data_IF_482670718745
#
_entry.id   IF_482670718745
#
_cell.length_a   1.000
_cell.length_b   1.000
_cell.length_c   1.000
_cell.angle_alpha   90.00
_cell.angle_beta   90.00
_cell.angle_gamma   90.00
#
_symmetry.space_group_name_H-M   'P 1'
#
loop_
_entity.id
_entity.type
_entity.pdbx_description
1 polymer ?
#
# COMPACT_ATOMS: atom_id res chain seq x y z
N UNK A 1 -0.57 -19.38 -21.37
CA UNK A 1 0.06 -18.30 -20.00
C UNK A 1 1.23 -18.26 -20.85
N UNK A 2 1.69 -16.56 -20.18
CA UNK A 2 3.12 -16.54 -20.67
C UNK A 2 4.32 -16.86 -19.49
N UNK A 3 4.44 -18.31 -19.23
CA UNK A 3 5.69 -18.72 -18.46
C UNK A 3 6.62 -17.34 -18.19
N UNK A 4 7.71 -16.62 -18.75
CA UNK A 4 8.48 -15.75 -18.74
C UNK A 4 7.97 -14.33 -17.82
N UNK A 5 6.71 -13.72 -18.25
CA UNK A 5 6.02 -13.19 -17.22
C UNK A 5 5.74 -13.36 -16.08
N UNK A 6 5.22 -14.60 -15.85
CA UNK A 6 4.62 -15.29 -14.47
C UNK A 6 6.09 -15.62 -13.83
N UNK A 7 7.04 -15.99 -14.22
CA UNK A 7 8.38 -16.29 -13.35
C UNK A 7 8.57 -15.39 -13.33
N UNK A 8 8.79 -14.20 -13.82
CA UNK A 8 9.14 -12.32 -13.45
C UNK A 8 8.34 -11.89 -12.81
N UNK A 9 7.22 -12.14 -12.73
CA UNK A 9 5.99 -11.67 -11.29
C UNK A 9 5.86 -11.87 -10.10
N UNK A 10 6.18 -13.28 -9.97
CA UNK A 10 6.77 -14.00 -9.23
C UNK A 10 7.69 -13.74 -8.14
N UNK A 11 8.89 -13.49 -8.66
CA UNK A 11 10.18 -13.25 -8.10
C UNK A 11 9.77 -11.46 -7.66
N UNK A 12 9.34 -10.95 -8.90
CA UNK A 12 9.20 -8.89 -7.99
C UNK A 12 8.35 -9.26 -6.92
N UNK A 13 7.70 -10.12 -6.85
CA UNK A 13 6.53 -9.99 -5.88
C UNK A 13 6.87 -10.89 -4.74
N UNK A 14 8.24 -11.27 -4.75
CA UNK A 14 8.48 -12.27 -3.31
C UNK A 14 7.75 -13.59 -3.09
N UNK A 15 7.43 -13.95 -3.98
CA UNK A 15 6.17 -15.37 -3.45
C UNK A 15 6.76 -16.64 -4.58
N UNK A 16 8.18 -16.46 -5.01
CA UNK A 16 8.84 -17.74 -4.87
C UNK A 16 9.16 -18.65 -3.77
N UNK A 17 9.11 -18.07 -2.25
CA UNK A 17 9.79 -18.72 -1.35
C UNK A 17 8.62 -19.36 -0.65
N UNK A 18 7.39 -18.58 -1.18
CA UNK A 18 5.66 -18.73 -0.47
C UNK A 18 5.72 -20.25 -0.90
N UNK A 19 6.06 -19.90 -2.43
CA UNK A 19 5.30 -21.01 -3.73
C UNK A 19 6.27 -22.51 -3.30
N UNK A 20 7.63 -22.16 -3.09
CA UNK A 20 8.32 -23.07 -2.94
C UNK A 20 8.27 -23.88 -1.28
N UNK A 21 7.31 -23.35 -0.63
CA UNK A 21 7.36 -23.72 0.97
C UNK A 21 5.48 -24.59 0.34
N UNK A 22 4.86 -24.25 -0.26
CA UNK A 22 3.29 -25.02 -0.37
C UNK A 22 4.01 -27.03 -1.26
N UNK A 23 2.99 -27.30 -0.48
CA UNK A 23 3.22 -29.17 -0.79
C UNK A 23 3.00 -28.42 -2.24
N UNK A 24 1.95 -28.03 -3.24
CA UNK A 24 2.01 -28.46 -4.62
C UNK A 24 2.25 -27.97 -5.47
N UNK A 25 3.48 -26.84 -4.95
CA UNK A 25 3.91 -25.38 -5.32
C UNK A 25 2.85 -24.63 -5.58
N UNK A 26 2.99 -23.89 -7.01
CA UNK A 26 1.70 -23.01 -7.79
C UNK A 26 0.33 -23.94 -8.29
N UNK A 27 0.34 -25.12 -8.17
CA UNK A 27 -0.54 -25.69 -8.06
C UNK A 27 -1.36 -26.22 -6.66
N UNK A 28 -1.10 -25.40 -5.53
CA UNK A 28 -1.62 -25.58 -4.26
C UNK A 28 -3.02 -25.55 -4.34
N UNK A 29 -3.95 -25.69 -3.91
CA UNK A 29 -5.23 -25.89 -3.38
C UNK A 29 -5.15 -24.33 -2.43
N UNK A 30 -5.83 -23.19 -2.70
CA UNK A 30 -6.40 -22.35 -1.89
C UNK A 30 -7.94 -22.94 -1.26
N UNK A 31 -7.83 -22.54 0.20
CA UNK A 31 -8.98 -23.04 0.28
C UNK A 31 -10.14 -21.47 0.69
N UNK A 32 -11.34 -22.30 0.96
CA UNK A 32 -12.26 -20.78 1.09
C UNK A 32 -11.43 -19.38 1.66
N UNK A 33 -12.02 -18.28 0.79
CA UNK A 33 -11.15 -16.99 1.50
C UNK A 33 -9.72 -16.76 1.83
N UNK A 34 -9.38 -17.93 1.53
CA UNK A 34 -7.59 -18.75 1.41
C UNK A 34 -7.00 -18.57 2.73
N UNK A 35 -8.51 -19.62 3.53
CA UNK A 35 -7.82 -19.73 4.83
C UNK A 35 -6.92 -20.40 5.07
N UNK A 36 -5.88 -21.52 4.13
CA UNK A 36 -4.71 -21.74 4.76
C UNK A 36 -3.43 -20.91 4.32
N UNK A 37 -3.57 -19.65 4.39
CA UNK A 37 -2.81 -18.78 4.07
C UNK A 37 -2.52 -17.44 4.92
N UNK A 38 -1.31 -17.09 4.80
CA UNK A 38 -1.10 -15.90 5.93
C UNK A 38 -1.57 -14.73 5.48
N UNK A 39 -1.53 -13.21 5.92
CA UNK A 39 -1.84 -12.10 5.94
C UNK A 39 -1.00 -11.68 4.55
N UNK A 40 0.12 -11.64 4.73
CA UNK A 40 0.73 -11.34 3.90
C UNK A 40 1.15 -12.11 2.47
N UNK A 41 1.13 -13.65 2.88
CA UNK A 41 1.28 -13.91 1.70
C UNK A 41 -0.18 -13.83 0.77
N UNK A 42 -1.31 -13.18 1.17
CA UNK A 42 -2.94 -13.12 0.63
C UNK A 42 -1.98 -11.43 0.28
N UNK A 43 -1.77 -10.71 0.67
CA UNK A 43 -1.49 -9.49 0.27
C UNK A 43 -0.37 -9.61 -1.58
N UNK A 44 1.04 -10.40 -1.32
CA UNK A 44 1.84 -10.76 -2.02
C UNK A 44 1.01 -11.43 -2.97
N UNK A 45 0.11 -12.32 -3.36
CA UNK A 45 -0.89 -12.58 -4.63
C UNK A 45 -1.63 -11.79 -5.11
N UNK A 46 -2.68 -11.05 -4.42
CA UNK A 46 -3.29 -10.06 -4.73
C UNK A 46 -1.91 -8.83 -5.74
N UNK A 47 -1.13 -8.55 -5.66
CA UNK A 47 -0.23 -8.24 -6.42
C UNK A 47 0.37 -8.27 -7.07
N UNK A 48 0.81 -9.87 -7.10
CA UNK A 48 1.34 -10.69 -8.23
C UNK A 48 -0.11 -10.51 -9.01
N UNK A 49 -1.05 -10.63 -8.70
CA UNK A 49 -2.16 -10.80 -9.87
C UNK A 49 -2.09 -9.76 -10.47
N UNK A 50 -2.26 -8.08 -9.75
CA UNK A 50 -2.60 -7.02 -10.63
C UNK A 50 -1.31 -6.80 -11.48
N UNK A 51 0.22 -7.36 -10.82
CA UNK A 51 1.10 -7.11 -12.00
C UNK A 51 1.51 -7.61 -13.16
N UNK A 52 1.04 -9.15 -13.22
CA UNK A 52 1.11 -10.04 -14.03
C UNK A 52 -0.46 -9.35 -14.91
N UNK A 53 -1.45 -8.90 -14.80
CA UNK A 53 -2.64 -7.72 -15.36
C UNK A 53 -1.77 -7.13 -16.45
N UNK A 54 -0.73 -6.53 -15.77
CA UNK A 54 0.02 -5.40 -16.92
C UNK A 54 -0.99 -4.04 -17.37
N UNK A 55 -1.71 -3.55 -15.71
CA UNK A 55 -2.44 -2.23 -16.60
C UNK A 55 -1.41 -0.83 -16.88
N UNK A 56 -1.70 -0.55 -17.39
CA UNK A 56 -1.15 1.10 -17.04
C UNK A 56 -1.33 1.72 -16.33
N UNK A 57 -2.41 2.06 -15.03
CA UNK A 57 -2.76 2.72 -13.62
C UNK A 57 -2.74 1.72 -12.97
N UNK A 58 -2.02 2.07 -11.92
CA UNK A 58 -2.18 0.92 -10.06
C UNK A 58 -2.36 1.80 -9.27
N UNK A 59 -3.41 1.13 -8.94
CA UNK A 59 -3.96 1.84 -7.28
C UNK A 59 -3.76 0.88 -6.48
N UNK A 60 -2.69 1.18 -5.82
CA UNK A 60 -2.65 0.26 -4.35
C UNK A 60 -2.38 0.87 -3.10
N UNK A 61 -3.76 0.36 -2.22
CA UNK A 61 -4.08 0.63 -1.17
C UNK A 61 -3.60 0.06 -0.17
N UNK A 62 -2.12 0.59 0.69
CA UNK A 62 -1.66 -0.50 1.66
C UNK A 62 -1.03 -1.82 1.06
N UNK A 63 -0.12 -1.82 0.12
CA UNK A 63 -0.15 -2.90 -0.25
C UNK A 63 0.59 -3.78 0.68
N UNK A 64 1.45 -3.60 1.06
CA UNK A 64 2.13 -3.70 2.52
C UNK A 64 2.02 -4.11 3.99
N UNK A 65 0.81 -3.38 3.99
CA UNK A 65 0.49 -3.90 5.84
C UNK A 65 0.22 -4.92 6.57
N UNK A 66 0.07 -6.18 5.89
CA UNK A 66 0.57 -7.82 6.32
C UNK A 66 1.80 -7.91 6.22
N UNK A 67 2.67 -7.24 5.93
CA UNK A 67 3.90 -7.71 5.31
C UNK A 67 5.04 -7.19 6.06
N UNK A 68 6.08 -8.23 6.83
CA UNK A 68 7.03 -7.86 7.30
C UNK A 68 8.01 -7.06 6.69
N UNK A 69 8.69 -6.00 7.54
CA UNK A 69 9.56 -4.98 6.59
C UNK A 69 10.83 -5.23 6.29
N UNK A 70 11.19 -6.69 5.88
CA UNK A 70 11.81 -6.98 4.88
C UNK A 70 11.31 -7.60 3.67
N UNK A 71 10.26 -8.05 3.58
CA UNK A 71 9.76 -8.58 2.81
C UNK A 71 9.04 -6.81 2.13
N UNK A 72 8.40 -5.97 2.59
CA UNK A 72 7.72 -5.11 2.31
C UNK A 72 9.07 -4.00 1.17
N UNK A 73 9.92 -4.05 2.11
CA UNK A 73 11.12 -3.53 1.16
C UNK A 73 11.56 -4.13 -0.49
N UNK A 74 11.33 -5.67 -0.29
CA UNK A 74 11.46 -6.13 -1.24
C UNK A 74 10.65 -6.20 -2.45
N UNK A 75 9.23 -5.92 -1.88
CA UNK A 75 7.88 -5.66 -2.93
C UNK A 75 8.18 -4.39 -3.24
N UNK A 76 8.74 -2.94 -2.77
CA UNK A 76 8.03 -1.79 -2.92
C UNK A 76 9.90 -1.70 -3.95
N UNK A 77 10.95 -2.34 -3.83
CA UNK A 77 11.96 -2.36 -4.23
C UNK A 77 11.86 -2.95 -6.09
N UNK A 78 11.44 -3.76 -5.96
CA UNK A 78 11.50 -4.74 -6.91
C UNK A 78 10.06 -5.11 -7.69
N UNK A 79 8.95 -4.70 -7.03
CA UNK A 79 7.80 -4.35 -7.54
C UNK A 79 7.57 -2.91 -8.38
N UNK A 80 6.98 -2.31 -7.07
CA UNK A 80 6.71 -1.21 -7.34
C UNK A 80 7.92 -0.28 -7.98
N UNK A 81 9.48 -0.10 -7.84
CA UNK A 81 10.31 0.56 -8.56
C UNK A 81 10.73 -0.40 -9.54
N UNK A 82 10.69 -1.54 -9.80
CA UNK A 82 11.56 -2.23 -10.90
C UNK A 82 10.32 -2.83 -12.02
N UNK A 83 9.39 -3.82 -11.19
CA UNK A 83 8.70 -4.47 -12.73
C UNK A 83 7.44 -2.93 -12.84
N UNK A 84 7.17 -2.01 -12.51
CA UNK A 84 6.16 -1.07 -12.36
C UNK A 84 6.53 0.16 -13.07
N UNK A 85 7.97 0.42 -13.21
CA UNK A 85 8.76 1.13 -13.04
C UNK A 85 8.42 2.70 -14.68
N UNK A 86 7.86 1.73 -15.45
CA UNK A 86 7.22 2.34 -16.85
C UNK A 86 5.85 2.53 -16.77
N UNK A 87 5.27 2.45 -15.31
CA UNK A 87 3.60 2.44 -14.79
C UNK A 87 3.01 3.58 -14.13
N UNK A 88 1.69 3.83 -14.32
CA UNK A 88 1.44 4.96 -13.45
C UNK A 88 1.18 4.20 -12.24
N UNK A 89 1.52 4.67 -10.78
CA UNK A 89 1.45 3.68 -9.66
C UNK A 89 0.73 5.25 -8.51
N UNK A 90 -0.34 5.07 -8.08
CA UNK A 90 -0.95 5.99 -6.73
C UNK A 90 -0.66 4.87 -5.81
N UNK A 91 -0.12 5.06 -4.84
CA UNK A 91 0.79 4.32 -3.58
C UNK A 91 -0.22 5.20 -2.58
N UNK A 92 -1.54 4.67 -1.66
CA UNK A 92 -1.84 5.10 -0.08
C UNK A 92 -0.64 4.40 0.72
N UNK A 93 -0.45 4.77 1.50
CA UNK A 93 0.81 4.17 2.80
C UNK A 93 0.62 5.28 3.75
N UNK A 94 0.64 4.26 5.11
CA UNK A 94 0.90 5.04 6.06
C UNK A 94 2.65 4.45 6.33
N UNK A 95 3.78 3.92 5.51
CA UNK A 95 4.82 4.03 5.86
C UNK A 95 5.76 4.91 5.24
N UNK A 96 6.07 5.74 6.08
CA UNK A 96 6.85 6.74 5.82
C UNK A 96 8.37 6.17 4.94
N UNK A 97 8.82 4.97 5.38
CA UNK A 97 9.87 4.69 4.95
C UNK A 97 10.22 4.90 3.38
N UNK A 98 9.13 4.65 2.64
CA UNK A 98 9.30 4.30 1.29
C UNK A 98 9.15 6.26 0.50
N UNK A 99 8.54 6.86 1.16
CA UNK A 99 8.50 8.01 0.42
C UNK A 99 9.60 8.85 0.09
N UNK A 100 10.59 8.82 0.53
CA UNK A 100 11.87 9.43 0.02
C UNK A 100 11.97 8.91 -1.63
N UNK A 101 11.39 8.04 -2.03
CA UNK A 101 11.67 7.68 -3.33
C UNK A 101 10.83 7.74 -4.52
N UNK A 102 9.64 7.94 -4.11
CA UNK A 102 8.68 8.30 -4.78
C UNK A 102 8.49 9.94 -5.61
N UNK A 103 7.90 9.93 -6.73
CA UNK A 103 8.06 10.72 -7.79
C UNK A 103 7.30 12.11 -6.68
N UNK A 104 6.16 12.34 -6.16
CA UNK A 104 5.50 13.05 -5.67
C UNK A 104 4.90 12.49 -4.94
N UNK A 105 4.41 13.36 -3.81
CA UNK A 105 3.96 12.59 -2.26
C UNK A 105 3.01 13.84 -2.26
N UNK A 106 1.22 13.29 -2.21
CA UNK A 106 0.24 13.84 -1.46
C UNK A 106 -0.12 13.87 -0.28
N UNK A 107 -0.20 14.59 0.80
CA UNK A 107 -0.80 15.04 2.33
C UNK A 107 -1.89 14.80 2.22
N UNK A 108 -2.85 14.23 2.66
CA UNK A 108 -4.03 14.29 2.73
C UNK A 108 -4.34 14.80 4.63
N UNK A 109 -5.09 15.56 4.81
CA UNK A 109 -5.95 15.83 6.38
C UNK A 109 -7.50 16.66 5.88
N UNK A 110 -7.81 16.08 6.74
CA UNK A 110 -10.07 16.05 6.76
C UNK A 110 -10.13 16.34 5.62
N UNK A 111 -9.90 15.38 4.53
CA UNK A 111 -10.44 15.06 3.43
C UNK A 111 -9.92 16.46 2.16
N UNK A 112 -8.67 17.21 2.45
CA UNK A 112 -8.76 17.92 2.15
C UNK A 112 -7.08 17.41 1.39
N UNK A 113 -6.30 18.28 0.46
CA UNK A 113 -4.78 18.03 -0.02
C UNK A 113 -4.13 19.07 1.10
N UNK A 114 -3.45 19.24 2.14
CA UNK A 114 -3.03 19.94 2.36
C UNK A 114 -1.59 20.45 1.98
N UNK A 115 -1.04 19.28 1.40
CA UNK A 115 0.48 19.67 0.79
C UNK A 115 0.65 18.35 -0.68
N UNK A 116 1.49 19.22 -1.36
CA UNK A 116 1.89 18.10 -2.35
C UNK A 116 3.26 18.91 -3.11
N UNK A 117 4.15 18.12 -3.68
CA UNK A 117 5.56 18.11 -3.61
C UNK A 117 6.43 17.15 -3.73
N UNK A 118 8.10 17.10 -3.93
CA UNK A 118 8.72 15.65 -3.21
C UNK A 118 9.04 15.90 -2.03
N UNK A 119 9.55 14.80 -2.01
CA UNK A 119 9.84 14.64 -0.73
C UNK A 119 11.04 15.61 -0.12
N UNK A 120 11.47 16.57 -0.89
CA UNK A 120 12.54 17.65 -0.28
C UNK A 120 11.88 18.67 -0.13
N UNK A 121 10.57 18.95 -1.12
CA UNK A 121 10.04 20.35 -0.63
C UNK A 121 9.30 20.32 0.55
N UNK A 122 8.82 19.01 1.29
CA UNK A 122 7.88 19.08 1.89
C UNK A 122 8.57 18.84 3.57
N UNK A 123 9.83 18.13 3.20
CA UNK A 123 10.13 18.01 4.50
C UNK A 123 11.08 19.48 5.07
N UNK A 124 10.35 20.68 4.78
CA UNK A 124 10.49 22.05 5.16
C UNK A 124 9.95 22.07 6.62
N UNK A 125 10.90 22.98 7.55
CA UNK A 125 10.51 23.12 9.08
C UNK A 125 8.80 23.74 9.23
N UNK A 126 8.35 23.26 10.32
CA UNK A 126 6.70 23.87 10.38
C UNK A 126 5.75 23.05 9.41
N UNK A 127 5.57 22.31 8.77
CA UNK A 127 4.78 21.53 8.19
C UNK A 127 3.88 20.61 8.47
N UNK A 128 3.25 19.62 7.91
CA UNK A 128 2.42 18.58 8.38
C UNK A 128 3.44 17.42 8.02
N UNK A 129 4.05 17.13 7.00
CA UNK A 129 4.76 16.25 6.58
C UNK A 129 6.17 16.72 7.74
N UNK A 130 6.76 16.74 7.80
CA UNK A 130 7.80 17.38 9.02
C UNK A 130 7.18 16.62 10.13
N UNK A 131 6.11 16.54 10.47
CA UNK A 131 5.43 16.27 12.55
C UNK A 131 5.24 14.76 11.93
N UNK A 132 4.65 13.97 10.51
CA UNK A 132 4.38 13.19 10.40
C UNK A 132 5.95 12.22 10.20
N UNK A 133 6.76 12.97 9.25
CA UNK A 133 8.21 12.08 9.35
C UNK A 133 9.05 12.20 11.01
N UNK A 134 9.04 12.98 11.70
CA UNK A 134 9.84 13.18 12.88
C UNK A 134 8.65 11.89 14.16
N UNK A 135 7.29 12.04 14.05
CA UNK A 135 6.63 11.28 14.94
C UNK A 135 6.63 9.74 14.53
N UNK A 136 6.83 9.48 13.21
CA UNK A 136 7.42 7.70 13.19
C UNK A 136 8.72 7.41 13.35
N UNK A 137 9.83 8.56 13.15
CA UNK A 137 11.30 8.65 13.95
C UNK A 137 11.44 8.00 14.94
N UNK A 138 10.11 8.68 15.74
CA UNK A 138 10.16 8.53 17.07
C UNK A 138 9.61 7.49 17.96
N UNK A 139 8.64 7.25 16.89
CA UNK A 139 8.09 5.59 17.01
C UNK A 139 9.21 4.17 17.30
N UNK A 140 9.77 4.64 16.05
CA UNK A 140 10.63 3.53 15.79
C UNK A 140 12.20 3.87 16.47
N UNK A 141 12.78 4.59 16.66
CA UNK A 141 13.38 4.41 18.09
C UNK A 141 12.97 4.10 19.15
N UNK A 142 11.79 4.37 19.53
CA UNK A 142 11.66 3.71 20.88
C UNK A 142 11.52 2.24 21.18
N UNK A 143 10.87 1.67 19.57
CA UNK A 143 10.92 0.24 19.62
C UNK A 143 12.18 -0.42 19.45
N UNK A 144 13.24 0.31 19.17
CA UNK A 144 14.69 -0.58 18.68
C UNK A 144 15.18 -0.26 20.09
N UNK A 145 14.95 0.44 21.26
CA UNK A 145 15.67 1.02 22.48
C UNK A 145 14.90 -0.38 23.65
N UNK A 146 13.99 -0.45 23.30
CA UNK A 146 13.42 -2.15 24.11
C UNK A 146 13.67 -3.02 23.79
N UNK A 147 14.85 -3.94 23.74
CA UNK A 147 15.24 -5.02 23.37
C UNK A 147 13.98 -5.86 23.73
N UNK A 148 13.18 -7.08 23.16
CA UNK A 148 12.83 -8.14 23.47
C UNK A 148 12.98 -8.54 24.62
N UNK A 149 10.89 -8.42 25.02
CA UNK A 149 10.44 -9.46 25.68
C UNK A 149 8.81 -9.15 25.24
N UNK A 150 8.64 -10.78 25.30
CA UNK A 150 7.04 -11.08 24.73
C UNK A 150 6.11 -10.64 25.15
N UNK A 151 4.88 -10.56 24.23
CA UNK A 151 3.49 -10.04 24.74
C UNK A 151 2.96 -8.42 24.24
N UNK A 152 2.12 -8.35 23.43
CA UNK A 152 1.36 -7.64 23.10
C UNK A 152 1.76 -6.53 22.85
N UNK A 153 2.44 -6.39 21.52
CA UNK A 153 2.11 -4.91 21.22
C UNK A 153 0.65 -4.17 21.17
N UNK A 154 0.44 -2.89 21.86
CA UNK A 154 -0.72 -2.20 21.86
C UNK A 154 -0.68 -1.39 20.81
N UNK A 155 -0.82 -1.89 19.70
CA UNK A 155 -1.64 -1.34 18.62
C UNK A 155 -1.87 0.01 18.92
N UNK A 156 -1.44 1.29 19.13
CA UNK A 156 -2.03 2.66 18.68
C UNK A 156 -2.22 2.56 17.19
N UNK A 157 -4.37 2.85 17.72
CA UNK A 157 -4.97 2.71 15.95
C UNK A 157 -4.69 4.09 15.97
N UNK A 158 -3.59 4.20 14.81
CA UNK A 158 -3.74 5.49 14.18
C UNK A 158 -5.37 5.23 13.25
N UNK A 159 -6.35 5.93 13.38
CA UNK A 159 -7.47 5.79 13.16
C UNK A 159 -7.55 6.84 11.72
N UNK A 160 -7.64 6.70 10.59
CA UNK A 160 -7.81 7.06 9.37
C UNK A 160 -9.21 6.63 9.41
N UNK A 161 -9.94 7.62 9.85
CA UNK A 161 -11.72 7.63 9.88
C UNK A 161 -12.37 7.38 8.23
N UNK A 162 -12.28 6.09 7.91
CA UNK A 162 -13.15 6.00 6.91
C UNK A 162 -14.58 5.64 7.41
N UNK A 163 -16.06 6.56 7.12
CA UNK A 163 -16.57 6.54 6.37
C UNK A 163 -17.30 6.69 5.09
N UNK A 164 -16.88 5.67 4.67
CA UNK A 164 -17.34 4.96 3.60
C UNK A 164 -18.67 6.46 3.38
N UNK A 165 -18.72 7.19 1.73
CA UNK A 165 -20.03 6.83 1.53
C UNK A 165 -19.77 7.75 -0.03
N UNK A 166 -19.35 6.93 -1.28
CA UNK A 166 -20.10 7.45 -2.39
C UNK A 166 -21.17 7.39 -2.14
N UNK A 167 -22.15 8.83 -2.50
CA UNK A 167 -22.90 9.17 -2.84
C UNK A 167 -22.79 10.24 -3.88
N UNK A 168 -23.23 9.31 -5.31
CA UNK A 168 -22.75 10.03 -6.64
C UNK A 168 -24.36 10.71 -6.97
N UNK A 169 -24.31 12.35 -6.11
CA UNK A 169 -25.37 13.14 -6.22
C UNK A 169 -25.05 13.86 -7.46
N UNK A 170 -25.88 13.28 -8.79
CA UNK A 170 -25.41 14.05 -9.88
C UNK A 170 -26.71 15.11 -9.50
N UNK A 171 -26.63 16.48 -9.86
CA UNK A 171 -28.13 16.89 -9.49
C UNK A 171 -29.13 16.36 -10.77
N UNK A 172 -29.96 16.16 -10.23
CA UNK A 172 -31.58 16.04 -10.86
C UNK A 172 -32.00 17.12 -11.73
N UNK A 173 -32.53 16.87 -13.31
CA UNK A 173 -32.56 18.94 -13.58
C UNK A 173 -33.87 19.01 -12.90
N UNK A 174 -34.18 20.16 -12.54
CA UNK A 174 -35.12 21.01 -12.06
C UNK A 174 -36.12 20.99 -12.91
N UNK A 175 -37.49 20.77 -12.90
CA UNK A 175 -38.86 20.83 -13.71
C UNK A 175 -38.85 22.40 -13.86
N UNK A 176 -40.03 22.81 -14.85
CA UNK A 176 -40.12 24.35 -15.08
C UNK A 176 -41.17 24.54 -14.52
N UNK A 177 -40.71 26.07 -13.85
CA UNK A 177 -42.09 26.52 -13.02
C UNK A 177 -43.38 27.10 -14.05
N UNK A 178 -44.40 26.49 -13.39
CA UNK A 178 -45.17 26.61 -14.13
C UNK A 178 -45.79 27.95 -13.55
N UNK A 179 -45.64 29.16 -14.03
CA UNK A 179 -46.61 30.51 -13.63
C UNK A 179 -48.02 29.99 -14.51
N UNK A 180 -49.14 30.42 -13.83
CA UNK A 180 -50.73 30.99 -13.83
C UNK A 180 -51.03 29.31 -13.78
#
# INVERSE_FOLDING_TARGET
>A
MDEERYKTVIKSTALDKDIASFSHGDLTEIGQRGINMSGGQKQRIQLARAVYNGADIYLLDDPFSAVDAHTAATLFHDCVMGALKRKTVILVTHQVEFLSEVDTILVMKDSEVTQYGSYQELLTAGTAFEQLVKAHKDAVNTTKKHGFCDGHIRRKKFKIRHKRQFVTDLPSPKPPRKTA
#
